data_IF_793836548882
#
_entry.id   IF_793836548882
#
_cell.length_a   1.000
_cell.length_b   1.000
_cell.length_c   1.000
_cell.angle_alpha   90.00
_cell.angle_beta   90.00
_cell.angle_gamma   90.00
#
_symmetry.space_group_name_H-M   'P 1'
#
loop_
_entity.id
_entity.type
_entity.pdbx_description
1 polymer ?
#
# COMPACT_ATOMS: atom_id res chain seq x y z
N UNK A 1 29.94 66.28 -24.69
CA UNK A 1 30.61 65.88 -26.03
C UNK A 1 30.23 65.03 -26.42
N UNK A 2 28.84 64.51 -27.63
CA UNK A 2 28.62 63.68 -28.03
C UNK A 2 29.20 63.46 -29.13
N UNK A 3 29.76 62.34 -29.32
CA UNK A 3 30.35 61.86 -30.57
C UNK A 3 30.41 59.83 -30.94
N UNK A 4 29.75 59.81 -32.40
CA UNK A 4 29.34 58.73 -33.30
C UNK A 4 30.10 57.09 -32.96
N UNK A 5 29.15 56.37 -32.94
CA UNK A 5 29.40 55.09 -33.62
C UNK A 5 30.28 54.49 -34.13
N UNK A 6 30.73 53.20 -34.59
CA UNK A 6 30.62 52.50 -35.67
C UNK A 6 31.62 51.33 -34.81
N UNK A 7 30.68 50.23 -35.40
CA UNK A 7 30.76 48.96 -36.00
C UNK A 7 32.06 48.03 -35.74
N UNK A 8 32.23 46.89 -35.49
CA UNK A 8 31.77 45.92 -36.26
C UNK A 8 32.18 44.36 -35.46
N UNK A 9 31.23 43.27 -35.62
CA UNK A 9 31.28 42.49 -36.24
C UNK A 9 32.32 40.70 -36.31
N UNK A 10 31.91 40.28 -35.64
CA UNK A 10 32.50 38.49 -35.79
C UNK A 10 33.79 38.58 -34.62
N UNK A 11 33.47 37.16 -34.16
CA UNK A 11 34.21 35.96 -34.60
C UNK A 11 33.54 34.58 -33.58
N UNK A 12 32.90 33.77 -34.17
CA UNK A 12 33.66 32.38 -33.13
C UNK A 12 31.88 31.35 -32.88
N UNK A 13 31.90 31.04 -33.66
CA UNK A 13 30.46 29.68 -33.61
C UNK A 13 31.30 28.81 -33.70
N UNK A 14 31.69 28.14 -32.36
CA UNK A 14 32.77 27.21 -32.18
C UNK A 14 31.66 25.73 -31.59
N UNK A 15 30.94 25.01 -32.66
CA UNK A 15 30.20 24.00 -32.76
C UNK A 15 31.28 23.15 -32.44
N UNK A 16 31.48 22.66 -31.11
CA UNK A 16 32.19 21.05 -30.61
C UNK A 16 31.20 20.33 -30.76
N UNK A 17 30.86 19.32 -31.92
CA UNK A 17 30.33 18.42 -31.54
C UNK A 17 31.15 17.28 -30.81
N UNK A 18 31.02 16.91 -29.95
CA UNK A 18 31.30 15.37 -28.95
C UNK A 18 30.24 14.67 -28.07
N UNK A 19 30.41 13.92 -28.22
CA UNK A 19 29.55 12.52 -28.30
C UNK A 19 28.45 12.71 -26.99
N UNK A 20 27.68 12.76 -27.27
CA UNK A 20 26.31 12.28 -26.26
C UNK A 20 26.47 11.04 -25.77
N UNK A 21 27.50 10.60 -24.94
CA UNK A 21 26.91 9.37 -24.06
C UNK A 21 25.80 9.27 -23.48
N UNK A 22 25.35 8.37 -24.57
CA UNK A 22 24.10 7.63 -24.41
C UNK A 22 24.01 6.89 -22.82
N UNK A 23 23.61 7.79 -22.06
CA UNK A 23 23.73 7.36 -20.38
C UNK A 23 22.39 5.33 -20.69
N UNK A 24 23.45 4.54 -20.23
CA UNK A 24 22.54 3.45 -20.17
C UNK A 24 21.22 3.91 -19.45
N UNK A 25 20.26 3.88 -20.22
CA UNK A 25 18.99 3.93 -19.30
C UNK A 25 19.70 2.47 -18.28
N UNK A 26 19.62 2.72 -17.35
CA UNK A 26 18.66 2.08 -15.96
C UNK A 26 17.22 1.65 -16.83
N UNK A 27 17.16 0.62 -17.11
CA UNK A 27 15.72 -0.44 -17.10
C UNK A 27 15.90 -0.79 -15.80
N UNK A 28 15.72 0.09 -14.72
CA UNK A 28 14.81 -0.77 -13.32
C UNK A 28 13.91 -1.63 -13.78
N UNK A 29 14.54 -2.34 -13.25
CA UNK A 29 13.82 -3.43 -13.16
C UNK A 29 13.02 -3.43 -11.75
N UNK A 30 11.61 -2.40 -12.13
CA UNK A 30 10.82 -2.47 -11.11
C UNK A 30 10.54 -3.95 -10.96
N UNK A 31 10.83 -4.35 -9.36
CA UNK A 31 10.55 -5.80 -9.08
C UNK A 31 9.09 -5.25 -8.71
N UNK A 32 8.07 -6.00 -9.44
CA UNK A 32 6.60 -6.12 -9.23
C UNK A 32 6.75 -6.56 -8.00
N UNK A 33 6.59 -5.91 -6.91
CA UNK A 33 6.64 -6.64 -5.92
C UNK A 33 5.33 -7.44 -5.68
N UNK A 34 5.68 -8.63 -4.98
CA UNK A 34 4.69 -9.62 -5.76
C UNK A 34 4.18 -9.83 -4.18
N UNK A 35 2.86 -9.84 -3.91
CA UNK A 35 2.22 -10.08 -2.72
C UNK A 35 2.38 -11.33 -2.49
N UNK A 36 2.80 -11.69 -1.21
CA UNK A 36 3.08 -12.68 -0.58
C UNK A 36 1.85 -13.20 -0.17
N UNK A 37 1.49 -14.51 0.16
CA UNK A 37 0.36 -14.81 1.19
C UNK A 37 1.03 -15.31 2.47
N UNK A 38 0.19 -15.22 3.37
CA UNK A 38 1.29 -15.25 4.30
C UNK A 38 0.25 -16.32 5.59
N UNK A 39 -1.43 -16.12 5.45
CA UNK A 39 -2.31 -16.75 6.69
C UNK A 39 -3.64 -16.53 5.96
N UNK A 40 -4.13 -17.92 6.58
CA UNK A 40 -6.02 -17.34 6.75
C UNK A 40 -6.03 -16.35 7.58
N UNK A 41 -7.67 -15.76 7.37
CA UNK A 41 -7.93 -15.05 8.45
C UNK A 41 -8.56 -15.92 9.28
N UNK A 42 -8.28 -15.68 10.83
CA UNK A 42 -9.54 -16.04 12.08
C UNK A 42 -9.88 -14.57 12.64
N UNK A 43 -11.93 -14.59 12.13
CA UNK A 43 -12.60 -13.70 12.50
C UNK A 43 -13.14 -14.29 13.79
N UNK A 44 -12.47 -14.81 14.85
CA UNK A 44 -13.29 -15.12 15.94
C UNK A 44 -11.96 -14.62 16.42
N UNK A 45 -10.94 -14.87 16.36
CA UNK A 45 -10.01 -14.43 17.14
C UNK A 45 -9.81 -12.86 16.64
N UNK A 46 -9.73 -12.34 15.15
CA UNK A 46 -9.44 -10.71 15.14
C UNK A 46 -10.49 -10.22 16.18
N UNK A 47 -11.75 -10.99 16.51
CA UNK A 47 -12.55 -10.07 17.33
C UNK A 47 -12.23 -9.70 18.51
N UNK A 48 -11.98 -10.50 19.58
CA UNK A 48 -11.17 -11.10 20.25
C UNK A 48 -9.88 -9.87 20.70
N UNK A 49 -9.04 -9.86 19.29
CA UNK A 49 -8.23 -9.35 19.71
C UNK A 49 -8.58 -7.57 19.89
N UNK A 50 -9.33 -7.44 19.20
CA UNK A 50 -9.77 -5.81 18.88
C UNK A 50 -11.03 -5.41 20.11
N UNK A 51 -11.62 -6.23 20.48
CA UNK A 51 -12.93 -5.79 21.04
C UNK A 51 -12.86 -6.88 22.82
N UNK A 52 -12.60 -7.83 22.48
CA UNK A 52 -12.10 -8.62 23.91
C UNK A 52 -11.13 -8.30 25.01
N UNK A 53 -11.72 -7.95 25.68
CA UNK A 53 -10.92 -7.71 27.09
C UNK A 53 -11.23 -8.52 28.04
N UNK A 54 -10.69 -9.01 29.03
CA UNK A 54 -10.65 -10.29 29.88
C UNK A 54 -12.12 -10.54 30.84
N UNK A 55 -12.71 -11.27 29.88
CA UNK A 55 -14.17 -11.25 30.22
C UNK A 55 -15.46 -11.37 29.15
N UNK A 56 -15.26 -10.10 28.21
CA UNK A 56 -15.85 -10.40 27.22
C UNK A 56 -16.11 -11.18 25.99
N UNK A 57 -17.36 -12.21 25.70
CA UNK A 57 -17.71 -12.45 25.21
C UNK A 57 -18.02 -12.08 23.32
N UNK A 58 -16.85 -11.37 23.09
CA UNK A 58 -17.44 -10.88 21.30
C UNK A 58 -17.48 -12.12 20.22
N UNK A 59 -18.26 -12.36 19.80
CA UNK A 59 -18.65 -13.22 18.25
C UNK A 59 -18.75 -12.88 16.91
N UNK A 60 -17.72 -13.04 16.33
CA UNK A 60 -17.56 -12.94 14.74
C UNK A 60 -18.86 -13.38 14.18
N UNK A 61 -19.71 -12.54 13.79
CA UNK A 61 -21.12 -12.98 13.41
C UNK A 61 -20.89 -12.04 11.14
N UNK A 62 -21.77 -12.64 10.63
CA UNK A 62 -21.88 -12.27 9.25
C UNK A 62 -23.15 -12.00 9.02
N UNK A 63 -23.46 -10.38 8.47
CA UNK A 63 -24.29 -9.66 8.15
C UNK A 63 -24.94 -9.70 6.56
N UNK A 64 -24.35 -10.37 6.07
CA UNK A 64 -24.17 -10.30 4.43
C UNK A 64 -23.14 -11.61 3.74
N UNK A 65 -23.20 -11.27 2.13
CA UNK A 65 -22.55 -11.96 1.59
C UNK A 65 -20.98 -11.39 0.92
N UNK A 66 -20.82 -9.91 1.51
CA UNK A 66 -19.53 -8.51 0.82
C UNK A 66 -18.45 -9.47 1.97
N UNK A 67 -17.41 -9.25 1.27
CA UNK A 67 -16.02 -9.13 2.39
C UNK A 67 -16.25 -7.68 3.57
N UNK A 68 -17.24 -6.91 3.02
CA UNK A 68 -17.16 -6.18 4.62
C UNK A 68 -18.41 -6.41 5.23
N UNK A 69 -18.57 -7.51 5.40
CA UNK A 69 -19.92 -8.23 6.25
C UNK A 69 -20.10 -9.00 7.16
N UNK A 70 -18.52 -8.63 7.69
CA UNK A 70 -18.09 -9.34 9.50
C UNK A 70 -18.18 -8.33 10.14
N UNK A 71 -18.79 -9.05 11.21
CA UNK A 71 -19.07 -7.87 12.20
C UNK A 71 -18.50 -8.45 13.85
N UNK A 72 -18.21 -7.59 14.85
CA UNK A 72 -17.85 -8.46 16.18
C UNK A 72 -19.50 -8.03 16.65
N UNK A 73 -20.27 -8.85 17.10
CA UNK A 73 -21.50 -8.54 18.36
C UNK A 73 -21.02 -8.80 19.62
N UNK A 74 -22.15 -8.35 20.30
CA UNK A 74 -22.01 -8.60 21.76
C UNK A 74 -23.13 -7.95 22.47
N UNK A 75 -24.08 -8.63 22.99
CA UNK A 75 -25.39 -7.99 23.84
C UNK A 75 -26.07 -6.71 23.50
N UNK A 76 -26.46 -7.09 21.96
CA UNK A 76 -27.25 -6.05 21.26
C UNK A 76 -25.86 -4.80 20.82
N UNK A 77 -24.65 -5.04 20.94
CA UNK A 77 -23.96 -3.76 20.54
C UNK A 77 -23.02 -4.81 19.16
N UNK A 78 -22.69 -3.73 18.33
CA UNK A 78 -22.17 -4.06 17.08
C UNK A 78 -21.25 -3.54 17.04
N UNK A 79 -19.89 -3.91 16.06
CA UNK A 79 -18.55 -3.20 15.68
C UNK A 79 -18.53 -4.16 14.60
N UNK A 80 -18.01 -3.11 13.90
CA UNK A 80 -16.86 -3.81 12.29
C UNK A 80 -15.56 -4.55 12.57
N UNK A 81 -15.30 -5.07 11.90
CA UNK A 81 -13.84 -6.07 12.56
C UNK A 81 -12.82 -5.52 11.49
N UNK A 82 -12.18 -5.16 12.07
CA UNK A 82 -10.98 -4.09 11.37
C UNK A 82 -9.68 -5.29 10.52
N UNK A 83 -9.84 -5.84 9.15
CA UNK A 83 -8.96 -6.68 9.38
C UNK A 83 -7.79 -6.57 9.28
N UNK A 84 -7.22 -5.13 8.44
CA UNK A 84 -5.53 -5.14 8.00
C UNK A 84 -5.34 -5.00 9.51
N UNK A 85 -5.88 -4.31 10.55
CA UNK A 85 -5.71 -4.04 11.84
C UNK A 85 -5.33 -5.66 12.35
N UNK A 86 -5.74 -6.15 12.35
CA UNK A 86 -5.45 -8.15 12.96
C UNK A 86 -4.71 -8.72 12.09
N UNK A 87 -4.27 -8.34 10.93
CA UNK A 87 -3.11 -8.64 10.19
C UNK A 87 -1.38 -8.33 10.36
N UNK A 88 -1.80 -7.09 10.65
CA UNK A 88 -0.70 -6.04 11.16
C UNK A 88 -0.44 -6.53 12.24
N UNK A 89 -1.11 -6.82 13.25
CA UNK A 89 -0.85 -7.18 14.71
C UNK A 89 -0.27 -8.35 14.96
N UNK A 90 -1.25 -9.23 14.15
CA UNK A 90 -0.26 -10.88 13.90
C UNK A 90 0.63 -10.93 13.75
N UNK A 91 1.77 -10.31 12.47
CA UNK A 91 2.78 -10.43 12.20
C UNK A 91 3.59 -9.54 12.58
N UNK A 92 3.20 -8.29 13.57
CA UNK A 92 4.39 -6.87 13.75
C UNK A 92 4.60 -6.43 12.29
N UNK A 93 4.22 -6.26 11.88
CA UNK A 93 4.69 -5.63 10.41
C UNK A 93 3.50 -4.77 9.47
N UNK A 94 4.06 -3.84 9.55
CA UNK A 94 3.13 -2.91 9.14
C UNK A 94 3.26 -2.96 7.23
N UNK A 95 3.83 -3.71 6.57
CA UNK A 95 3.60 -4.22 5.45
C UNK A 95 2.71 -5.32 4.97
N UNK A 96 1.98 -5.88 6.32
CA UNK A 96 1.13 -6.93 6.14
C UNK A 96 0.23 -6.09 5.85
N UNK A 97 -1.02 -6.39 5.06
CA UNK A 97 -2.48 -6.34 4.98
C UNK A 97 -3.47 -7.27 4.83
N UNK A 98 -4.88 -7.17 5.15
CA UNK A 98 -5.94 -8.21 4.54
C UNK A 98 -6.35 -7.97 3.30
N UNK A 99 -6.26 -9.49 2.50
CA UNK A 99 -7.09 -9.03 1.26
C UNK A 99 -8.35 -9.73 1.00
N UNK A 100 -9.14 -9.61 0.71
CA UNK A 100 -10.80 -10.62 0.48
C UNK A 100 -10.54 -10.31 -1.38
N UNK A 101 -10.53 -11.83 -1.91
CA UNK A 101 -10.60 -12.27 -3.14
C UNK A 101 -12.04 -12.78 -3.51
N UNK A 102 -12.48 -13.91 -2.64
CA UNK A 102 -13.79 -14.25 -3.59
C UNK A 102 -14.60 -14.50 -2.24
N UNK A 103 -15.17 -13.30 -1.86
CA UNK A 103 -16.66 -13.33 -0.79
C UNK A 103 -16.21 -13.44 0.35
N UNK A 104 -17.16 -13.10 1.81
CA UNK A 104 -17.18 -12.90 2.92
C UNK A 104 -16.32 -14.00 3.68
N UNK A 105 -16.07 -14.97 3.32
CA UNK A 105 -15.17 -16.05 3.80
C UNK A 105 -13.59 -16.16 3.04
N UNK A 106 -13.57 -15.31 2.48
CA UNK A 106 -11.88 -15.18 1.80
C UNK A 106 -11.21 -14.25 2.31
N UNK A 107 -10.89 -13.64 3.36
CA UNK A 107 -10.06 -13.27 3.54
C UNK A 107 -8.82 -14.06 3.97
N UNK A 108 -7.64 -13.34 4.27
CA UNK A 108 -6.49 -13.44 3.91
C UNK A 108 -5.35 -12.55 4.03
N UNK A 109 -4.19 -12.36 5.04
CA UNK A 109 -3.20 -11.51 5.58
C UNK A 109 -2.02 -11.92 4.23
N UNK A 110 -1.89 -10.82 3.74
CA UNK A 110 -0.81 -11.04 2.78
C UNK A 110 0.31 -9.64 3.05
N UNK A 111 1.58 -10.06 2.55
CA UNK A 111 2.50 -9.04 2.62
C UNK A 111 3.33 -8.29 1.58
N UNK A 112 3.25 -6.88 1.17
CA UNK A 112 3.82 -6.52 -0.19
C UNK A 112 5.72 -6.66 0.14
#
# INVERSE_FOLDING_TARGET
MFSKSATLFLVGLAIIAGPAAAAPGSTGQMLEARDTWLSDFDMKEACKQQYGSTGDNWAAEVIGNRCGDWRCRRLGQEKELNMDAYCVRRWQNSNVYALCKDGVYSWACWSR
#
